data_IF_628711855486
#
_entry.id   IF_628711855486
#
_cell.length_a   1.000
_cell.length_b   1.000
_cell.length_c   1.000
_cell.angle_alpha   90.00
_cell.angle_beta   90.00
_cell.angle_gamma   90.00
#
_symmetry.space_group_name_H-M   'P 1'
#
loop_
_entity.id
_entity.type
_entity.pdbx_description
1 polymer ?
#
# COMPACT_ATOMS: atom_id res chain seq x y z
N UNK A 1 -15.34 4.53 -44.49
CA UNK A 1 -14.80 5.87 -44.03
C UNK A 1 -13.24 6.16 -44.98
N UNK A 2 -12.57 6.82 -45.34
CA UNK A 2 -10.76 6.71 -45.73
C UNK A 2 -10.59 7.67 -44.73
N UNK A 3 -8.94 7.13 -44.06
CA UNK A 3 -8.55 8.14 -43.54
C UNK A 3 -7.32 7.82 -43.71
N UNK A 4 -6.53 9.01 -44.15
CA UNK A 4 -4.99 9.00 -43.99
C UNK A 4 -4.19 8.18 -42.24
N UNK A 5 -3.12 7.87 -42.95
CA UNK A 5 -1.97 6.59 -41.93
C UNK A 5 -1.46 8.05 -40.91
N UNK A 6 -1.67 9.62 -41.58
CA UNK A 6 -0.96 10.65 -40.65
C UNK A 6 -2.18 11.06 -40.19
N UNK A 7 -3.31 10.48 -39.87
CA UNK A 7 -4.32 10.83 -38.53
C UNK A 7 -3.81 11.66 -37.31
N UNK A 8 -4.03 12.16 -36.54
CA UNK A 8 -3.49 12.33 -35.16
C UNK A 8 -4.19 11.50 -34.25
N UNK A 9 -3.54 10.57 -33.95
CA UNK A 9 -3.68 9.15 -32.87
C UNK A 9 -5.18 9.24 -31.33
N UNK A 10 -5.44 10.53 -31.19
CA UNK A 10 -6.17 10.80 -30.29
C UNK A 10 -7.52 10.55 -30.95
N UNK A 11 -7.61 11.37 -32.21
CA UNK A 11 -8.67 11.51 -33.12
C UNK A 11 -9.42 10.36 -33.88
N UNK A 12 -7.79 9.33 -34.15
CA UNK A 12 -8.43 8.36 -34.77
C UNK A 12 -8.99 7.28 -33.65
N UNK A 13 -8.28 7.14 -32.79
CA UNK A 13 -8.96 6.52 -31.66
C UNK A 13 -10.91 6.64 -31.31
N UNK A 14 -10.68 7.63 -31.33
CA UNK A 14 -12.83 7.91 -31.70
C UNK A 14 -13.43 7.75 -32.55
N UNK A 15 -12.33 7.84 -33.65
CA UNK A 15 -13.38 7.09 -35.42
C UNK A 15 -13.22 5.97 -35.16
N UNK A 16 -12.26 5.46 -35.07
CA UNK A 16 -12.30 3.63 -34.79
C UNK A 16 -13.43 2.97 -33.84
N UNK A 17 -13.32 3.65 -32.60
CA UNK A 17 -14.26 3.04 -31.60
C UNK A 17 -15.70 3.73 -32.31
N UNK A 18 -16.41 4.42 -32.70
CA UNK A 18 -17.58 5.03 -33.48
C UNK A 18 -17.43 4.24 -34.75
N UNK A 19 -16.75 3.79 -35.61
CA UNK A 19 -17.13 3.02 -36.81
C UNK A 19 -17.41 1.44 -36.16
N UNK A 20 -16.77 0.85 -35.06
CA UNK A 20 -16.77 -0.63 -34.92
C UNK A 20 -18.02 -0.56 -34.21
N UNK A 21 -18.78 0.53 -33.44
CA UNK A 21 -20.34 0.54 -32.72
C UNK A 21 -21.10 0.76 -33.67
N UNK A 22 -20.94 1.32 -34.66
CA UNK A 22 -21.69 1.40 -36.17
C UNK A 22 -21.52 0.86 -37.49
N UNK A 23 -20.56 -0.37 -37.25
CA UNK A 23 -20.37 -1.45 -38.63
C UNK A 23 -20.13 -0.57 -39.56
N UNK A 24 -19.65 0.79 -39.61
CA UNK A 24 -18.90 1.46 -40.60
C UNK A 24 -17.46 0.30 -40.95
N UNK A 25 -17.55 0.27 -42.54
CA UNK A 25 -16.28 -0.08 -42.42
C UNK A 25 -15.19 1.30 -42.60
N UNK A 26 -13.62 0.78 -41.91
CA UNK A 26 -12.72 2.06 -42.42
C UNK A 26 -12.29 1.13 -43.81
N UNK A 27 -11.18 2.14 -44.15
CA UNK A 27 -10.45 2.27 -45.68
C UNK A 27 -8.83 3.08 -45.23
N UNK A 28 -7.56 2.69 -44.88
CA UNK A 28 -6.95 3.10 -44.77
C UNK A 28 -6.18 3.96 -46.09
N UNK A 29 -5.92 5.00 -46.28
CA UNK A 29 -5.56 5.23 -47.88
C UNK A 29 -4.22 6.52 -47.74
N UNK A 30 -3.26 6.43 -48.45
CA UNK A 30 -1.95 6.99 -48.20
C UNK A 30 -2.87 8.28 -48.58
N UNK A 31 -1.83 9.86 -48.20
CA UNK A 31 -2.21 10.92 -48.47
C UNK A 31 -1.73 11.26 -49.76
N UNK A 32 -1.51 10.46 -50.34
CA UNK A 32 -0.60 10.58 -52.16
C UNK A 32 -2.06 10.42 -52.91
N UNK A 33 -2.63 8.87 -52.20
CA UNK A 33 -4.00 8.45 -53.58
C UNK A 33 -5.08 9.48 -52.70
N UNK A 34 -5.16 9.90 -51.68
CA UNK A 34 -6.70 10.85 -51.40
C UNK A 34 -6.14 12.28 -52.21
N UNK A 35 -4.68 12.71 -52.00
CA UNK A 35 -4.20 13.89 -53.20
C UNK A 35 -4.99 13.67 -54.66
N UNK A 36 -4.56 12.69 -55.77
CA UNK A 36 -5.14 12.27 -56.33
C UNK A 36 -6.67 12.00 -56.91
N UNK A 37 -7.46 11.83 -55.46
CA UNK A 37 -8.76 11.76 -55.76
C UNK A 37 -9.54 12.62 -55.98
N UNK A 38 -8.72 14.31 -55.03
CA UNK A 38 -9.47 15.02 -55.13
C UNK A 38 -8.92 16.32 -55.24
N UNK A 39 -7.93 16.18 -56.44
CA UNK A 39 -7.43 17.19 -56.85
C UNK A 39 -6.92 18.94 -56.60
N UNK A 40 -7.44 19.22 -55.59
CA UNK A 40 -7.36 20.39 -54.80
C UNK A 40 -7.53 20.62 -53.41
N UNK A 41 -7.62 19.55 -52.87
CA UNK A 41 -7.87 19.32 -50.92
C UNK A 41 -6.80 18.82 -50.53
N UNK A 42 -6.47 19.35 -49.56
CA UNK A 42 -5.65 18.90 -48.12
C UNK A 42 -6.36 17.79 -47.56
N UNK A 43 -6.53 16.97 -47.46
CA UNK A 43 -7.70 16.09 -46.85
C UNK A 43 -6.84 14.80 -45.97
N UNK A 44 -7.46 15.06 -44.30
CA UNK A 44 -6.96 13.73 -43.97
C UNK A 44 -7.74 12.45 -44.24
N UNK A 45 -8.83 12.63 -44.38
CA UNK A 45 -9.82 11.66 -44.22
C UNK A 45 -11.24 12.06 -44.85
N UNK A 46 -12.32 11.01 -45.41
CA UNK A 46 -13.39 11.04 -46.29
C UNK A 46 -14.27 9.95 -45.53
N UNK A 47 -15.76 10.74 -45.81
CA UNK A 47 -16.65 9.51 -45.10
C UNK A 47 -17.74 9.51 -46.74
N UNK A 48 -17.97 8.40 -46.84
CA UNK A 48 -19.18 8.09 -47.60
C UNK A 48 -20.49 7.87 -47.23
N UNK A 49 -21.43 7.75 -48.35
CA UNK A 49 -22.71 7.15 -47.56
C UNK A 49 -22.88 5.92 -48.70
N UNK A 50 -23.78 5.04 -48.37
CA UNK A 50 -23.74 3.80 -48.87
C UNK A 50 -24.41 3.79 -49.98
N UNK A 51 -25.15 4.70 -50.89
CA UNK A 51 -25.75 4.53 -52.50
C UNK A 51 -23.97 4.94 -53.03
N UNK A 52 -23.10 5.66 -52.34
CA UNK A 52 -21.69 6.12 -53.07
C UNK A 52 -20.53 5.19 -53.30
N UNK A 53 -20.67 4.24 -52.19
CA UNK A 53 -19.50 3.23 -51.98
C UNK A 53 -19.47 2.43 -53.19
N UNK A 54 -20.28 2.01 -54.29
CA UNK A 54 -20.36 1.30 -55.45
C UNK A 54 -19.17 1.99 -56.86
N UNK A 55 -19.69 2.96 -57.08
CA UNK A 55 -18.94 4.31 -57.57
C UNK A 55 -18.18 4.72 -57.22
N UNK A 56 -17.50 4.85 -56.06
CA UNK A 56 -16.06 4.50 -55.56
C UNK A 56 -15.43 3.88 -55.64
N UNK A 57 -16.07 2.63 -55.43
CA UNK A 57 -14.93 0.96 -55.40
C UNK A 57 -14.70 0.74 -57.03
N UNK A 58 -15.38 0.98 -57.72
CA UNK A 58 -15.16 0.98 -59.50
C UNK A 58 -14.09 2.08 -59.62
N UNK A 59 -13.91 3.04 -58.78
CA UNK A 59 -13.31 4.12 -59.95
C UNK A 59 -11.66 3.85 -59.10
N UNK A 60 -11.48 3.37 -57.74
CA UNK A 60 -10.54 2.95 -57.09
C UNK A 60 -9.58 1.34 -57.34
N UNK A 61 -10.22 0.69 -58.12
CA UNK A 61 -10.29 -0.91 -58.45
C UNK A 61 -11.12 -1.20 -60.02
N UNK A 62 -11.16 -0.77 -60.69
CA UNK A 62 -12.05 -0.93 -62.14
C UNK A 62 -10.87 -0.26 -63.07
N UNK A 63 -9.92 -1.18 -62.69
CA UNK A 63 -8.79 -1.51 -64.32
C UNK A 63 -8.64 -2.79 -64.59
N UNK A 64 -9.52 -3.24 -65.44
CA UNK A 64 -9.58 -4.27 -66.17
C UNK A 64 -10.85 -5.13 -66.69
N UNK A 65 -11.25 -5.26 -67.93
CA UNK A 65 -10.79 -6.64 -68.79
C UNK A 65 -11.59 -5.91 -69.92
N UNK A 66 -11.39 -5.59 -71.28
CA UNK A 66 -10.72 -6.44 -72.58
C UNK A 66 -10.72 -5.50 -73.93
N UNK A 67 -9.73 -5.64 -74.21
CA UNK A 67 -9.64 -5.65 -76.02
C UNK A 67 -9.44 -4.37 -76.19
N UNK A 68 -7.73 -3.69 -76.77
CA UNK A 68 -7.32 -2.94 -77.88
C UNK A 68 -6.09 -2.92 -77.63
N UNK A 69 -5.15 -2.71 -78.72
CA UNK A 69 -3.75 -2.79 -77.99
C UNK A 69 -3.65 -1.12 -78.36
N UNK A 70 -3.07 -0.65 -77.74
CA UNK A 70 -1.94 0.31 -78.20
C UNK A 70 -2.58 2.09 -77.80
N UNK A 71 -2.44 2.46 -77.06
CA UNK A 71 -1.67 3.85 -76.57
C UNK A 71 -2.37 4.19 -74.71
N UNK A 72 -1.20 4.20 -74.13
CA UNK A 72 -1.38 5.36 -72.73
C UNK A 72 -1.98 6.91 -73.49
N UNK A 73 -3.02 6.07 -72.59
CA UNK A 73 -3.91 7.67 -72.57
C UNK A 73 -4.36 8.32 -71.71
N UNK A 74 -3.71 9.03 -70.83
CA UNK A 74 -4.14 10.10 -69.75
C UNK A 74 -5.58 10.39 -69.59
N UNK A 75 -6.03 9.71 -68.73
CA UNK A 75 -7.43 9.92 -68.75
C UNK A 75 -7.84 10.45 -67.25
N UNK A 76 -7.40 11.83 -67.55
CA UNK A 76 -7.32 12.28 -66.30
C UNK A 76 -9.02 12.30 -65.58
N UNK A 77 -9.11 12.29 -64.17
CA UNK A 77 -10.10 12.12 -63.47
C UNK A 77 -11.29 13.19 -63.82
N UNK A 78 -11.54 13.77 -64.85
CA UNK A 78 -12.20 14.32 -65.42
C UNK A 78 -13.44 14.22 -65.98
N UNK A 79 -13.46 12.57 -66.20
CA UNK A 79 -14.31 12.12 -67.18
C UNK A 79 -15.37 11.13 -65.84
N UNK A 80 -15.21 11.26 -64.67
CA UNK A 80 -16.03 10.29 -63.41
C UNK A 80 -16.81 11.79 -63.09
N UNK A 81 -18.09 11.79 -63.84
CA UNK A 81 -19.05 13.20 -62.63
C UNK A 81 -19.41 12.96 -61.58
N UNK A 82 -18.19 13.28 -60.79
CA UNK A 82 -18.04 13.52 -59.36
C UNK A 82 -18.78 15.03 -58.70
N UNK A 83 -18.94 15.98 -59.99
CA UNK A 83 -19.75 17.03 -59.07
C UNK A 83 -20.77 17.40 -58.05
N UNK A 84 -21.31 16.29 -57.74
CA UNK A 84 -22.52 15.96 -57.48
C UNK A 84 -22.76 14.55 -55.85
N UNK A 85 -21.40 14.31 -55.82
CA UNK A 85 -21.30 13.67 -54.43
C UNK A 85 -21.08 14.82 -52.56
N UNK A 86 -22.11 14.83 -52.16
CA UNK A 86 -21.88 15.19 -50.68
C UNK A 86 -20.92 14.35 -49.92
N UNK A 87 -19.65 15.29 -50.15
CA UNK A 87 -18.59 14.77 -49.70
C UNK A 87 -17.92 16.25 -48.91
N UNK A 88 -17.97 15.90 -47.24
CA UNK A 88 -17.77 16.61 -46.17
C UNK A 88 -16.06 16.37 -46.07
N UNK A 89 -15.04 17.47 -45.90
CA UNK A 89 -13.74 17.55 -45.88
C UNK A 89 -13.19 17.92 -44.76
N UNK A 90 -12.14 17.45 -44.47
CA UNK A 90 -11.57 18.09 -42.96
C UNK A 90 -10.27 18.69 -43.66
N UNK A 91 -10.07 20.25 -43.76
CA UNK A 91 -8.87 20.95 -43.65
C UNK A 91 -7.70 21.22 -42.51
N UNK A 92 -6.75 21.01 -43.17
CA UNK A 92 -5.08 20.88 -41.84
C UNK A 92 -5.05 21.92 -41.60
N UNK A 93 -5.03 23.10 -42.39
CA UNK A 93 -4.23 24.77 -42.25
C UNK A 93 -4.27 25.30 -41.05
N UNK A 94 -4.59 25.55 -39.78
CA UNK A 94 -4.95 25.92 -38.80
C UNK A 94 -5.11 25.17 -37.61
N UNK A 95 -3.89 24.39 -36.50
CA UNK A 95 -4.44 23.40 -35.98
C UNK A 95 -3.90 23.70 -34.36
N UNK A 96 -2.93 24.68 -34.30
CA UNK A 96 -2.46 25.13 -32.83
C UNK A 96 -3.45 25.69 -32.44
N UNK A 97 -4.52 25.97 -32.60
CA UNK A 97 -5.94 26.77 -31.58
C UNK A 97 -7.16 26.62 -31.37
N UNK A 98 -7.07 25.19 -32.23
CA UNK A 98 -8.97 24.90 -32.35
C UNK A 98 -9.13 23.15 -31.80
N UNK A 99 -8.41 22.49 -31.40
CA UNK A 99 -8.13 21.39 -30.76
C UNK A 99 -10.04 21.00 -29.67
N UNK A 100 -10.75 22.29 -29.28
CA UNK A 100 -11.97 22.06 -29.21
C UNK A 100 -12.97 21.96 -29.54
N UNK A 101 -12.64 22.90 -30.92
CA UNK A 101 -13.81 22.88 -32.03
C UNK A 101 -14.12 22.29 -33.14
N UNK A 102 -12.97 21.37 -33.51
CA UNK A 102 -13.15 20.26 -34.71
C UNK A 102 -13.70 19.21 -33.57
N UNK A 103 -13.51 18.78 -32.40
CA UNK A 103 -14.14 17.68 -31.65
C UNK A 103 -15.99 17.98 -32.15
N UNK A 104 -16.03 18.95 -31.48
CA UNK A 104 -17.39 19.86 -31.90
C UNK A 104 -18.33 19.51 -32.85
N UNK A 105 -17.44 19.81 -34.04
CA UNK A 105 -17.79 20.54 -35.27
C UNK A 105 -17.73 19.05 -35.64
N UNK A 106 -17.23 18.13 -35.04
CA UNK A 106 -16.88 16.46 -35.96
C UNK A 106 -18.20 15.86 -35.30
N UNK A 107 -18.54 16.10 -34.03
CA UNK A 107 -19.75 15.58 -33.27
C UNK A 107 -21.36 16.13 -33.35
N UNK A 108 -21.34 17.79 -33.73
CA UNK A 108 -22.07 17.88 -34.72
C UNK A 108 -22.40 17.33 -36.23
N UNK A 109 -21.55 17.15 -36.66
CA UNK A 109 -21.91 16.77 -37.96
C UNK A 109 -22.16 15.22 -37.83
N UNK A 110 -21.62 14.32 -37.24
CA UNK A 110 -21.76 13.38 -36.90
C UNK A 110 -23.53 13.15 -36.28
N UNK A 111 -24.00 13.93 -35.23
CA UNK A 111 -25.39 14.20 -35.15
C UNK A 111 -26.32 14.53 -35.96
N UNK A 112 -26.10 15.42 -37.33
CA UNK A 112 -26.32 15.43 -38.13
C UNK A 112 -26.66 14.17 -39.61
N UNK A 113 -25.54 12.96 -39.55
CA UNK A 113 -25.39 12.34 -40.23
C UNK A 113 -26.52 10.95 -39.71
N UNK A 114 -26.23 11.08 -38.33
CA UNK A 114 -26.73 9.67 -37.70
C UNK A 114 -28.33 10.15 -37.15
N UNK A 115 -29.19 10.15 -38.19
CA UNK A 115 -30.69 10.00 -38.67
C UNK A 115 -31.31 8.99 -37.26
N UNK A 116 -30.44 8.17 -37.02
CA UNK A 116 -30.94 6.88 -35.75
C UNK A 116 -31.01 6.75 -34.84
N UNK A 117 -29.80 7.77 -34.20
CA UNK A 117 -29.55 8.07 -32.66
C UNK A 117 -30.54 9.52 -31.84
N UNK A 118 -30.83 9.42 -31.37
CA UNK A 118 -31.73 10.56 -30.68
C UNK A 118 -31.16 11.57 -29.83
N UNK A 119 -31.72 12.52 -30.77
CA UNK A 119 -30.68 14.44 -30.92
C UNK A 119 -30.49 14.59 -28.83
N UNK A 120 -30.87 13.72 -28.33
CA UNK A 120 -30.89 14.05 -26.82
C UNK A 120 -29.69 13.41 -26.05
N UNK A 121 -29.31 12.19 -27.13
CA UNK A 121 -28.01 11.20 -26.37
C UNK A 121 -26.61 11.72 -26.92
N UNK A 122 -26.99 12.73 -28.10
CA UNK A 122 -25.23 13.21 -28.45
C UNK A 122 -25.61 14.20 -27.71
N UNK A 123 -26.10 15.28 -27.35
CA UNK A 123 -26.37 16.58 -26.20
C UNK A 123 -25.91 16.14 -25.07
N UNK A 124 -26.38 14.84 -24.76
CA UNK A 124 -25.67 14.18 -23.26
C UNK A 124 -23.85 13.85 -23.29
N UNK A 125 -23.81 12.93 -24.30
CA UNK A 125 -22.33 12.61 -24.32
C UNK A 125 -21.31 14.10 -24.87
N UNK A 126 -21.88 14.74 -25.47
CA UNK A 126 -21.08 15.99 -25.25
C UNK A 126 -20.78 17.02 -23.82
N UNK A 127 -22.01 16.95 -23.05
CA UNK A 127 -22.27 17.56 -21.98
C UNK A 127 -21.54 17.02 -20.95
N UNK A 128 -21.51 16.18 -20.89
CA UNK A 128 -20.42 15.04 -19.74
C UNK A 128 -19.20 15.10 -20.00
N UNK A 129 -18.93 14.70 -21.34
CA UNK A 129 -17.59 14.89 -21.92
C UNK A 129 -16.94 16.53 -21.66
N UNK A 130 -17.69 17.50 -21.57
CA UNK A 130 -17.00 18.63 -21.33
C UNK A 130 -16.94 18.97 -19.58
N UNK A 131 -17.58 18.01 -18.83
CA UNK A 131 -17.29 17.83 -17.00
C UNK A 131 -16.40 17.11 -16.66
N UNK A 132 -15.62 17.01 -17.93
CA UNK A 132 -14.09 16.17 -18.04
C UNK A 132 -13.14 16.82 -16.71
N UNK A 133 -13.10 18.27 -16.40
CA UNK A 133 -12.60 19.21 -16.12
C UNK A 133 -12.78 18.92 -14.37
N UNK A 134 -13.95 18.17 -14.09
CA UNK A 134 -13.86 18.52 -12.29
C UNK A 134 -15.11 17.13 -11.54
N UNK A 135 -14.75 15.69 -11.44
CA UNK A 135 -15.35 14.87 -10.90
C UNK A 135 -16.67 15.85 -10.02
N UNK A 136 -16.76 16.56 -9.23
CA UNK A 136 -18.11 17.41 -8.62
C UNK A 136 -19.45 17.87 -9.28
N UNK A 137 -18.40 18.80 -10.20
CA UNK A 137 -19.44 18.86 -11.61
C UNK A 137 -20.66 18.10 -11.94
N UNK A 138 -20.00 16.76 -12.19
CA UNK A 138 -20.21 15.67 -12.95
C UNK A 138 -21.28 15.03 -12.07
N UNK A 139 -21.36 15.79 -10.50
CA UNK A 139 -22.16 14.76 -9.25
C UNK A 139 -24.01 15.66 -9.72
N UNK A 140 -23.64 17.02 -10.37
CA UNK A 140 -24.96 17.66 -10.36
C UNK A 140 -25.58 17.66 -11.51
N UNK A 141 -24.75 16.92 -12.67
CA UNK A 141 -25.36 17.18 -14.29
C UNK A 141 -26.64 16.44 -14.59
N UNK A 142 -27.22 15.31 -13.78
CA UNK A 142 -28.41 14.42 -13.17
C UNK A 142 -29.27 15.39 -12.52
N UNK A 143 -28.86 16.53 -11.47
CA UNK A 143 -29.72 17.43 -10.81
C UNK A 143 -30.33 18.54 -11.87
N UNK A 144 -29.20 18.94 -12.60
CA UNK A 144 -29.54 20.04 -13.58
C UNK A 144 -30.17 19.48 -15.03
N UNK A 145 -29.85 18.11 -15.48
CA UNK A 145 -30.69 17.32 -16.14
C UNK A 145 -31.46 15.98 -16.25
N UNK A 146 -33.05 16.54 -15.39
CA UNK A 146 -33.25 15.19 -15.02
C UNK A 146 -34.02 14.45 -15.99
N UNK A 147 -34.04 14.91 -17.58
CA UNK A 147 -34.86 14.25 -18.44
C UNK A 147 -33.82 12.82 -18.73
N UNK A 148 -32.76 13.14 -18.60
CA UNK A 148 -32.01 11.48 -18.82
C UNK A 148 -31.79 10.95 -17.58
N UNK A 149 -32.46 11.23 -16.96
CA UNK A 149 -32.36 9.98 -15.54
C UNK A 149 -33.22 8.74 -15.41
N UNK A 150 -34.28 9.06 -16.89
CA UNK A 150 -34.95 8.08 -17.57
C UNK A 150 -34.82 6.60 -18.37
N UNK A 151 -33.58 7.36 -19.04
CA UNK A 151 -32.97 6.18 -20.48
C UNK A 151 -31.70 5.53 -19.59
N UNK A 152 -31.99 3.99 -19.86
CA UNK A 152 -30.88 3.25 -19.29
C UNK A 152 -29.47 2.95 -20.11
N UNK A 153 -29.61 3.13 -21.48
CA UNK A 153 -28.26 3.35 -22.06
C UNK A 153 -27.71 4.39 -21.48
N UNK A 154 -28.17 5.86 -21.66
CA UNK A 154 -27.46 7.06 -21.35
C UNK A 154 -27.31 6.71 -20.06
N UNK A 155 -27.82 5.90 -18.81
CA UNK A 155 -27.57 6.05 -16.83
C UNK A 155 -26.19 4.73 -17.25
N UNK A 156 -26.27 4.20 -17.83
CA UNK A 156 -25.23 3.27 -17.94
C UNK A 156 -24.02 3.87 -18.68
N UNK A 157 -23.95 4.70 -19.20
CA UNK A 157 -22.71 5.60 -19.96
C UNK A 157 -22.66 6.34 -19.27
N UNK A 158 -23.38 7.29 -18.36
CA UNK A 158 -22.60 8.29 -17.66
C UNK A 158 -22.24 7.60 -16.07
N UNK A 159 -22.69 6.74 -15.54
CA UNK A 159 -22.09 5.92 -14.80
C UNK A 159 -20.55 4.97 -15.14
N UNK A 160 -20.27 4.57 -16.25
CA UNK A 160 -19.13 4.85 -16.71
C UNK A 160 -17.85 5.71 -16.31
N UNK A 161 -18.33 7.15 -16.59
CA UNK A 161 -17.53 7.97 -16.03
C UNK A 161 -17.58 8.45 -15.16
N UNK A 162 -18.82 8.94 -14.73
CA UNK A 162 -19.35 9.66 -12.95
C UNK A 162 -19.72 8.42 -12.17
N UNK A 163 -19.26 7.17 -11.77
CA UNK A 163 -19.43 6.54 -11.06
C UNK A 163 -20.49 6.87 -9.44
N UNK A 164 -20.00 7.94 -9.16
CA UNK A 164 -20.84 8.44 -7.84
C UNK A 164 -22.06 9.38 -8.18
N UNK A 165 -22.38 9.67 -9.43
CA UNK A 165 -23.68 10.21 -10.04
C UNK A 165 -24.74 8.73 -9.96
N UNK A 166 -24.60 7.84 -9.34
CA UNK A 166 -25.52 6.66 -8.83
C UNK A 166 -26.80 7.05 -7.80
N UNK A 167 -26.05 7.88 -7.11
CA UNK A 167 -26.75 8.73 -5.44
C UNK A 167 -27.55 9.61 -6.33
N UNK A 168 -27.87 9.90 -7.16
CA UNK A 168 -28.90 10.89 -8.02
C UNK A 168 -29.74 10.25 -8.50
N UNK A 169 -29.66 8.84 -8.90
CA UNK A 169 -30.61 8.38 -9.47
C UNK A 169 -31.84 7.65 -9.01
N UNK A 170 -32.77 7.07 -9.46
CA UNK A 170 -34.26 6.56 -8.60
C UNK A 170 -33.93 5.43 -8.10
N UNK A 171 -34.41 4.68 -7.18
CA UNK A 171 -34.28 3.52 -6.37
C UNK A 171 -34.16 2.75 -7.44
N UNK A 172 -34.98 2.40 -8.88
CA UNK A 172 -35.33 1.35 -9.73
C UNK A 172 -33.24 1.02 -10.36
N UNK A 173 -32.99 2.43 -10.44
CA UNK A 173 -31.35 2.32 -11.22
C UNK A 173 -30.45 1.95 -9.94
N UNK A 174 -30.19 1.91 -8.95
CA UNK A 174 -29.78 1.98 -7.48
C UNK A 174 -29.89 0.48 -6.91
N UNK A 175 -31.22 -0.25 -7.54
CA UNK A 175 -31.21 -1.58 -7.42
C UNK A 175 -30.96 -2.26 -9.02
N UNK A 176 -30.64 -2.16 -9.24
CA UNK A 176 -30.03 -2.29 -10.80
C UNK A 176 -28.43 -3.13 -10.68
N UNK A 177 -28.49 -4.81 -11.31
CA UNK A 177 -27.23 -5.07 -10.60
C UNK A 177 -26.32 -4.19 -11.42
N UNK A 178 -26.41 -4.47 -13.02
CA UNK A 178 -25.72 -4.06 -14.03
C UNK A 178 -24.86 -2.77 -14.34
N UNK A 179 -25.97 -2.26 -13.60
CA UNK A 179 -25.48 -0.64 -13.55
C UNK A 179 -24.98 -0.01 -12.40
N UNK A 180 -25.18 -1.07 -11.44
CA UNK A 180 -24.07 -0.92 -10.15
C UNK A 180 -22.88 -1.34 -10.26
N UNK A 181 -22.95 -2.68 -10.67
CA UNK A 181 -21.79 -3.44 -11.19
C UNK A 181 -20.82 -2.47 -12.05
N UNK A 182 -20.93 -1.71 -13.18
CA UNK A 182 -20.60 -0.74 -13.50
C UNK A 182 -19.97 0.48 -12.91
N UNK A 183 -20.46 0.85 -12.07
CA UNK A 183 -20.00 1.96 -10.87
C UNK A 183 -19.02 1.28 -10.21
N UNK A 184 -19.41 0.53 -9.72
CA UNK A 184 -18.43 0.06 -8.43
C UNK A 184 -17.05 -0.49 -9.00
N UNK A 185 -16.82 -1.10 -10.36
CA UNK A 185 -16.26 -1.47 -11.04
C UNK A 185 -14.67 -0.05 -11.07
N UNK A 186 -15.31 0.80 -11.74
CA UNK A 186 -14.93 1.99 -11.80
C UNK A 186 -14.29 2.75 -10.39
N UNK A 187 -15.36 2.76 -9.49
CA UNK A 187 -14.71 3.40 -8.53
C UNK A 187 -15.74 2.43 -7.19
N UNK A 188 -14.87 1.85 -6.54
CA UNK A 188 -15.64 1.13 -4.82
C UNK A 188 -16.85 1.98 -4.22
N UNK A 189 -16.01 3.04 -3.87
CA UNK A 189 -17.28 4.10 -3.01
C UNK A 189 -18.77 4.47 -3.89
N UNK A 190 -18.49 3.77 -5.04
CA UNK A 190 -20.34 4.20 -5.58
C UNK A 190 -21.07 2.84 -4.85
N UNK A 191 -20.92 1.83 -4.31
CA UNK A 191 -20.85 1.23 -3.27
C UNK A 191 -22.19 1.41 -2.63
N UNK A 192 -21.64 2.38 -1.89
CA UNK A 192 -22.58 3.76 -0.45
C UNK A 192 -24.00 3.69 -1.48
N UNK A 193 -23.98 4.44 -2.96
CA UNK A 193 -25.25 4.54 -3.31
C UNK A 193 -26.26 3.11 -3.59
N UNK A 194 -25.42 2.17 -3.34
CA UNK A 194 -26.46 0.51 -4.00
C UNK A 194 -27.65 0.93 -2.98
N UNK A 195 -28.42 -0.51 -3.62
CA UNK A 195 -29.73 -0.24 -2.40
C UNK A 195 -29.49 -1.35 -1.35
N UNK A 196 -29.78 -0.85 -0.73
CA UNK A 196 -29.70 -2.52 0.59
C UNK A 196 -29.38 -4.12 0.36
N UNK A 197 -30.12 -4.40 -0.44
CA UNK A 197 -29.89 -5.89 -1.10
C UNK A 197 -28.66 -5.92 -1.52
N UNK A 198 -28.45 -5.48 -2.44
CA UNK A 198 -27.05 -5.08 -3.24
C UNK A 198 -26.18 -4.65 -2.62
N UNK A 199 -25.78 -4.10 -1.57
CA UNK A 199 -24.58 -3.84 -0.48
C UNK A 199 -24.97 -5.17 0.15
N UNK A 200 -25.45 -6.28 0.25
CA UNK A 200 -25.38 -7.28 0.93
C UNK A 200 -25.16 -8.52 0.01
N UNK A 201 -24.58 -8.06 -1.25
CA UNK A 201 -24.14 -9.14 -1.96
C UNK A 201 -22.49 -9.19 -1.94
N UNK A 202 -22.50 -10.01 -1.97
CA UNK A 202 -20.93 -10.68 -1.46
C UNK A 202 -20.46 -10.53 -3.20
N UNK A 203 -20.62 -10.75 -4.24
CA UNK A 203 -20.08 -10.62 -4.84
C UNK A 203 -18.95 -9.33 -5.61
N UNK A 204 -20.61 -8.09 -5.45
CA UNK A 204 -20.46 -6.71 -5.77
C UNK A 204 -19.51 -6.05 -4.36
N UNK A 205 -19.72 -6.41 -3.03
CA UNK A 205 -19.18 -6.14 -2.48
C UNK A 205 -17.67 -6.30 -2.21
N UNK A 206 -17.21 -7.47 -2.74
CA UNK A 206 -15.96 -7.72 -3.35
C UNK A 206 -15.41 -7.15 -4.45
N UNK A 207 -16.05 -7.11 -4.71
CA UNK A 207 -15.49 -6.21 -6.80
C UNK A 207 -15.44 -4.42 -6.27
N UNK A 208 -15.97 -3.62 -5.05
CA UNK A 208 -16.23 -2.70 -4.77
C UNK A 208 -14.95 -2.64 -4.01
N UNK A 209 -14.40 -3.52 -3.09
CA UNK A 209 -12.79 -3.83 -1.98
C UNK A 209 -11.50 -3.79 -3.23
N UNK A 210 -12.12 -4.28 -4.56
CA UNK A 210 -10.81 -4.25 -5.57
C UNK A 210 -10.77 -3.22 -5.84
N UNK A 211 -11.60 -2.22 -6.22
CA UNK A 211 -11.40 -1.05 -6.59
C UNK A 211 -11.20 0.50 -5.60
N UNK A 212 -11.70 0.24 -4.60
CA UNK A 212 -11.53 1.50 -3.65
C UNK A 212 -11.90 0.27 -1.72
N UNK A 213 -10.25 -0.09 -1.48
CA UNK A 213 -10.78 -0.45 -0.12
C UNK A 213 -11.03 0.36 0.84
N UNK A 214 -11.76 1.40 0.75
CA UNK A 214 -12.63 2.16 1.40
C UNK A 214 -14.11 1.66 1.35
N UNK A 215 -14.37 1.29 0.41
CA UNK A 215 -16.03 0.50 0.42
C UNK A 215 -16.35 0.24 1.83
N UNK A 216 -15.35 -0.82 2.23
CA UNK A 216 -16.00 -1.78 3.55
C UNK A 216 -17.06 -0.54 4.46
N UNK A 217 -17.15 0.78 4.46
CA UNK A 217 -18.08 1.32 5.63
C UNK A 217 -19.26 1.22 4.69
N UNK A 218 -19.81 1.03 3.55
CA UNK A 218 -20.45 0.69 3.19
C UNK A 218 -21.13 -0.25 2.65
N UNK A 219 -20.49 -1.47 3.47
CA UNK A 219 -20.62 -3.13 3.83
C UNK A 219 -21.67 -3.13 4.65
N UNK A 220 -22.45 -4.06 4.76
CA UNK A 220 -23.41 -4.46 5.86
C UNK A 220 -22.59 -5.25 6.83
N UNK A 221 -22.89 -5.01 8.58
CA UNK A 221 -21.66 -5.50 9.62
C UNK A 221 -21.67 -7.10 9.67
N UNK A 222 -22.56 -7.71 8.98
CA UNK A 222 -22.86 -8.72 8.52
C UNK A 222 -22.02 -9.21 7.96
N UNK A 223 -21.37 -8.71 6.76
CA UNK A 223 -20.15 -8.99 5.43
C UNK A 223 -18.74 -8.37 6.58
N UNK A 224 -18.84 -7.50 7.09
CA UNK A 224 -17.28 -6.68 7.75
C UNK A 224 -16.72 -8.13 8.68
N UNK A 225 -17.41 -8.34 9.21
CA UNK A 225 -17.16 -9.89 9.89
C UNK A 225 -16.30 -10.63 9.45
N UNK A 226 -16.93 -11.05 7.82
CA UNK A 226 -16.25 -12.20 7.36
C UNK A 226 -14.82 -11.44 6.80
N UNK A 227 -13.95 -12.58 7.29
CA UNK A 227 -12.60 -12.97 6.82
C UNK A 227 -11.94 -12.59 5.42
N UNK A 228 -12.82 -13.43 4.61
CA UNK A 228 -12.52 -12.79 3.21
C UNK A 228 -12.97 -11.53 3.03
N UNK A 229 -13.89 -10.61 3.40
CA UNK A 229 -13.76 -9.63 2.76
C UNK A 229 -12.69 -8.49 3.55
N UNK A 230 -12.12 -9.20 4.87
CA UNK A 230 -11.76 -8.23 5.16
C UNK A 230 -10.05 -8.22 4.54
N UNK A 231 -10.14 -9.60 3.99
CA UNK A 231 -8.63 -9.87 3.20
C UNK A 231 -8.65 -8.90 1.86
N UNK A 232 -9.78 -8.89 1.08
CA UNK A 232 -10.36 -8.38 0.12
C UNK A 232 -9.94 -6.46 0.48
N UNK A 233 -10.42 -5.86 1.61
CA UNK A 233 -9.54 -4.18 1.75
C UNK A 233 -8.53 -4.82 2.22
N UNK A 234 -7.67 -5.41 2.91
CA UNK A 234 -6.35 -5.14 3.32
C UNK A 234 -5.75 -4.93 1.98
N UNK A 235 -5.81 -6.05 1.16
CA UNK A 235 -4.79 -6.09 -0.29
C UNK A 235 -4.60 -4.69 -1.32
N UNK A 236 -6.08 -3.88 -1.12
CA UNK A 236 -6.01 -2.38 -1.28
C UNK A 236 -5.58 -1.10 -0.80
N UNK A 237 -5.72 -1.46 0.62
CA UNK A 237 -5.48 -0.50 1.72
C UNK A 237 -3.52 -0.50 2.06
N UNK A 238 -3.30 -1.75 1.71
CA UNK A 238 -2.06 -1.96 2.28
C UNK A 238 -0.66 -1.07 0.80
N UNK A 239 -1.12 -1.44 -0.41
CA UNK A 239 -0.37 -0.99 -1.34
C UNK A 239 -0.70 0.26 -1.13
N UNK A 240 -0.76 1.11 -0.48
CA UNK A 240 -0.83 2.68 -0.73
C UNK A 240 -0.81 3.27 0.60
N UNK A 241 -0.38 2.71 1.66
CA UNK A 241 -0.43 3.53 3.24
C UNK A 241 0.22 2.47 3.88
N UNK A 242 1.28 3.26 4.21
CA UNK A 242 2.08 2.65 5.53
C UNK A 242 1.47 2.61 7.00
N UNK A 243 0.59 2.79 6.87
CA UNK A 243 -0.58 3.06 7.95
C UNK A 243 -2.33 2.74 7.94
N UNK A 244 -3.03 1.62 8.31
CA UNK A 244 -3.76 1.04 8.65
C UNK A 244 -5.13 2.16 9.18
N UNK A 245 -6.14 2.45 8.35
CA UNK A 245 -7.35 3.13 8.81
C UNK A 245 -8.70 2.13 9.23
N UNK A 246 -7.86 1.41 8.82
CA UNK A 246 -9.09 0.04 8.69
C UNK A 246 -10.34 0.69 10.19
N UNK A 247 -10.17 0.36 11.22
CA UNK A 247 -10.75 0.80 11.87
C UNK A 247 -12.01 2.10 12.05
N UNK A 248 -11.29 3.32 11.07
CA UNK A 248 -12.36 3.94 10.88
C UNK A 248 -13.04 3.80 9.82
N UNK A 249 -13.39 3.09 8.97
CA UNK A 249 -14.31 2.70 8.01
C UNK A 249 -15.21 1.73 8.56
N UNK A 250 -14.91 0.78 9.60
CA UNK A 250 -15.71 -0.23 9.96
C UNK A 250 -17.03 -0.04 10.82
N UNK A 251 -17.59 -0.89 10.97
CA UNK A 251 -18.86 0.30 11.94
C UNK A 251 -18.65 0.29 13.37
N UNK A 252 -19.00 0.86 13.92
CA UNK A 252 -18.43 1.32 15.39
C UNK A 252 -19.15 0.05 16.69
N UNK A 253 -20.16 -0.38 16.14
CA UNK A 253 -20.35 -1.19 17.32
C UNK A 253 -19.36 -2.46 17.02
N UNK A 254 -18.57 -3.05 16.05
CA UNK A 254 -17.46 -3.94 16.01
C UNK A 254 -16.50 -3.25 16.85
N UNK A 255 -16.21 -1.97 16.95
CA UNK A 255 -15.16 -1.72 17.79
C UNK A 255 -14.84 -2.08 19.18
N UNK A 256 -16.51 -2.72 19.49
CA UNK A 256 -16.63 -3.36 20.78
C UNK A 256 -16.77 -4.57 20.93
N UNK A 257 -16.68 -5.46 19.04
CA UNK A 257 -16.26 -7.09 19.46
C UNK A 257 -15.06 -7.33 19.40
N UNK A 258 -14.79 -8.14 20.46
CA UNK A 258 -13.32 -8.85 20.76
C UNK A 258 -12.66 -9.72 19.50
N UNK A 259 -13.43 -10.65 19.33
CA UNK A 259 -13.72 -11.71 17.96
C UNK A 259 -13.02 -10.57 16.95
N UNK A 260 -13.90 -10.04 16.74
CA UNK A 260 -13.46 -8.72 15.10
C UNK A 260 -12.29 -8.34 15.24
N UNK A 261 -11.91 -7.55 16.67
CA UNK A 261 -10.79 -6.53 16.50
C UNK A 261 -9.60 -7.92 16.64
N UNK A 262 -8.93 -8.86 17.04
CA UNK A 262 -8.51 -9.67 16.76
C UNK A 262 -8.28 -10.37 15.54
N UNK A 263 -9.40 -10.67 14.79
CA UNK A 263 -9.63 -11.33 13.54
C UNK A 263 -8.49 -10.12 12.49
N UNK A 264 -9.28 -9.21 12.85
CA UNK A 264 -8.98 -7.92 12.31
C UNK A 264 -7.49 -7.29 12.52
N UNK A 265 -6.66 -7.79 13.67
CA UNK A 265 -5.23 -7.35 14.35
C UNK A 265 -4.79 -8.64 13.21
N UNK A 266 -4.98 -9.94 13.23
CA UNK A 266 -4.27 -10.54 13.07
C UNK A 266 -4.08 -10.82 11.21
N UNK A 267 -5.30 -9.97 10.89
CA UNK A 267 -4.65 -9.59 9.32
C UNK A 267 -3.92 -8.37 9.19
N UNK A 268 -4.18 -7.33 9.93
CA UNK A 268 -3.67 -5.79 9.84
C UNK A 268 -2.23 -5.81 10.19
N UNK A 269 -2.06 -6.32 11.19
CA UNK A 269 -0.71 -6.48 12.13
C UNK A 269 -1.14 -5.01 12.75
N UNK A 270 0.64 -4.73 13.60
CA UNK A 270 0.21 -3.84 14.36
C UNK A 270 -0.28 -2.35 14.21
N UNK A 271 -0.09 -2.08 12.77
CA UNK A 271 -0.19 -0.80 11.78
C UNK A 271 -1.88 -0.61 12.15
N UNK A 272 -2.71 -1.46 12.51
CA UNK A 272 -4.07 -1.09 12.93
C UNK A 272 -4.23 0.00 13.99
N UNK A 273 -3.20 -0.35 14.68
CA UNK A 273 -3.42 -0.21 16.83
C UNK A 273 -2.78 1.85 16.17
N UNK A 274 -2.45 2.00 14.95
CA UNK A 274 -1.86 3.48 14.91
C UNK A 274 -2.80 4.26 15.03
N UNK A 275 -3.66 4.29 14.54
CA UNK A 275 -4.86 5.18 14.38
C UNK A 275 -6.57 4.70 15.14
N UNK A 276 -6.20 3.65 16.22
CA UNK A 276 -7.21 3.27 16.94
C UNK A 276 -7.25 4.00 18.34
N UNK A 277 -8.78 4.01 18.35
CA UNK A 277 -9.46 4.73 19.37
C UNK A 277 -8.47 4.57 21.27
N UNK A 278 -8.82 5.33 21.75
CA UNK A 278 -7.78 5.40 23.00
C UNK A 278 -8.66 4.04 23.70
N UNK A 279 -10.11 3.98 24.12
CA UNK A 279 -10.46 2.73 24.50
C UNK A 279 -10.26 1.49 24.32
N UNK A 280 -9.40 1.09 22.87
CA UNK A 280 -9.04 -0.19 22.18
C UNK A 280 -7.77 -0.38 23.33
N UNK A 281 -6.74 0.67 22.75
CA UNK A 281 -5.34 0.82 22.98
C UNK A 281 -4.48 1.39 25.09
N UNK A 282 -6.29 1.26 25.67
CA UNK A 282 -6.21 1.03 26.59
C UNK A 282 -6.37 -0.11 27.43
N UNK A 283 -7.07 -1.05 26.37
CA UNK A 283 -8.05 -2.34 26.98
C UNK A 283 -6.68 -3.53 27.43
N UNK A 284 -6.08 -3.28 28.94
CA UNK A 284 -5.21 -4.16 28.89
C UNK A 284 -5.39 -5.68 28.34
N UNK A 285 -6.28 -6.06 28.69
CA UNK A 285 -7.08 -7.62 28.61
C UNK A 285 -6.80 -8.07 26.89
N UNK A 286 -7.64 -7.03 26.27
CA UNK A 286 -7.60 -6.95 24.72
C UNK A 286 -5.73 -7.21 23.93
N UNK A 287 -5.21 -5.96 24.33
CA UNK A 287 -4.05 -6.22 23.76
C UNK A 287 -2.97 -7.44 24.55
N UNK A 288 -2.88 -7.59 25.28
CA UNK A 288 -2.35 -9.09 26.18
C UNK A 288 -2.61 -10.35 24.87
N UNK A 289 -3.85 -10.13 24.50
CA UNK A 289 -4.08 -10.56 23.40
C UNK A 289 -3.61 -10.74 22.41
N UNK A 290 -3.04 -9.06 22.11
CA UNK A 290 -3.01 -9.03 20.40
C UNK A 290 -1.06 -8.98 20.56
N UNK A 291 -0.27 -9.22 21.52
CA UNK A 291 0.55 -9.33 22.17
C UNK A 291 1.14 -10.67 21.79
N UNK A 292 0.36 -11.82 21.82
CA UNK A 292 0.49 -13.36 21.86
C UNK A 292 0.53 -13.23 20.30
N UNK A 293 0.00 -12.26 19.55
CA UNK A 293 -0.13 -12.86 17.95
C UNK A 293 0.98 -11.79 17.16
N UNK A 294 0.92 -10.91 17.49
CA UNK A 294 2.32 -10.07 17.71
C UNK A 294 3.06 -9.48 18.46
N UNK A 295 4.04 -9.47 19.05
CA UNK A 295 4.55 -8.77 19.83
C UNK A 295 4.86 -6.99 19.64
N UNK A 296 4.50 -6.64 18.37
CA UNK A 296 4.68 -5.55 17.94
C UNK A 296 3.66 -4.23 18.48
N UNK A 297 2.28 -5.01 18.92
CA UNK A 297 1.51 -4.18 19.11
C UNK A 297 1.86 -3.31 20.74
N UNK A 298 2.85 -4.07 21.29
CA UNK A 298 3.31 -3.01 22.54
C UNK A 298 3.87 -1.33 22.29
N UNK A 299 3.80 -1.15 20.85
CA UNK A 299 4.53 0.03 20.16
C UNK A 299 3.69 1.14 20.10
N UNK A 300 2.39 0.54 20.18
CA UNK A 300 1.20 1.09 20.04
C UNK A 300 -0.02 1.08 21.35
N UNK A 301 0.74 0.80 22.42
CA UNK A 301 -0.60 0.37 23.71
C UNK A 301 -0.12 2.27 24.10
N UNK A 302 -1.03 2.63 24.33
CA UNK A 302 -1.67 3.73 25.95
C UNK A 302 -0.47 3.71 26.72
N UNK A 303 -0.14 4.91 26.78
CA UNK A 303 1.15 5.24 27.85
C UNK A 303 0.68 4.95 29.01
N UNK A 304 -0.97 5.04 29.96
CA UNK A 304 -0.99 4.73 31.37
C UNK A 304 -1.02 3.34 31.41
N UNK A 305 -1.06 2.44 30.14
CA UNK A 305 -0.52 0.97 30.49
C UNK A 305 1.08 0.86 30.89
N UNK A 306 1.78 1.36 30.48
CA UNK A 306 3.05 1.47 31.15
C UNK A 306 3.47 2.29 32.43
N UNK A 307 2.15 2.37 33.60
CA UNK A 307 2.42 2.56 34.87
C UNK A 307 1.71 1.70 35.76
N UNK A 308 1.05 0.29 34.86
CA UNK A 308 0.31 -0.33 35.79
C UNK A 308 1.03 -1.82 35.61
N UNK A 309 1.92 -1.94 36.57
CA UNK A 309 2.62 -3.18 37.02
C UNK A 309 2.10 -4.45 37.03
N UNK A 310 0.79 -5.07 36.42
CA UNK A 310 -0.13 -6.08 36.55
C UNK A 310 0.38 -6.41 34.90
N UNK A 311 -0.10 -4.83 33.88
CA UNK A 311 0.24 -5.22 32.37
C UNK A 311 1.39 -5.31 32.43
N UNK A 312 2.60 -4.69 32.98
CA UNK A 312 4.10 -4.66 32.84
C UNK A 312 4.64 -6.31 32.87
N UNK A 313 4.20 -6.39 33.84
CA UNK A 313 4.43 -8.26 34.10
C UNK A 313 3.85 -8.83 33.36
N UNK A 314 2.62 -9.16 33.13
CA UNK A 314 2.22 -10.03 31.94
C UNK A 314 2.40 -10.04 30.69
N UNK A 315 2.74 -8.86 30.68
CA UNK A 315 3.63 -8.35 28.80
C UNK A 315 4.84 -8.95 28.68
N UNK A 316 5.85 -9.25 29.95
CA UNK A 316 7.36 -9.49 30.28
C UNK A 316 6.83 -11.12 30.39
N UNK A 317 5.74 -12.00 30.36
CA UNK A 317 5.54 -12.89 30.12
C UNK A 317 5.43 -13.59 28.78
N UNK A 318 4.87 -12.26 28.05
CA UNK A 318 5.05 -12.92 26.89
C UNK A 318 5.50 -12.09 25.43
N UNK A 319 6.90 -11.50 25.87
CA UNK A 319 7.56 -11.08 25.26
C UNK A 319 9.10 -10.99 25.74
N UNK A 320 10.05 -11.04 24.69
CA UNK A 320 11.48 -10.58 25.53
C UNK A 320 11.78 -9.12 24.63
N UNK A 321 11.40 -8.09 24.68
CA UNK A 321 11.06 -7.14 24.11
C UNK A 321 12.13 -6.61 25.69
N UNK A 322 12.58 -5.30 25.51
CA UNK A 322 13.01 -4.43 26.51
C UNK A 322 12.29 -3.51 27.01
N UNK A 323 10.96 -3.72 27.90
CA UNK A 323 9.78 -2.66 28.29
C UNK A 323 10.66 -2.04 29.22
N UNK A 324 11.54 -1.77 30.04
CA UNK A 324 12.49 -1.63 30.82
C UNK A 324 12.03 0.08 30.13
N UNK A 325 12.95 0.06 29.02
CA UNK A 325 13.27 1.66 29.07
C UNK A 325 11.56 2.57 28.38
N UNK A 326 10.06 1.82 28.57
CA UNK A 326 9.18 2.20 27.96
C UNK A 326 8.30 2.46 29.40
N UNK A 327 8.28 2.04 30.59
CA UNK A 327 7.91 1.95 31.56
C UNK A 327 8.50 3.50 32.82
N UNK A 328 7.17 3.56 33.65
CA UNK A 328 7.82 4.90 34.58
C UNK A 328 8.44 4.60 35.09
N UNK A 329 9.07 6.07 35.74
CA UNK A 329 10.32 5.90 36.51
C UNK A 329 9.67 4.95 38.45
N UNK A 330 8.46 5.20 38.10
CA UNK A 330 8.19 3.65 39.82
C UNK A 330 8.62 2.48 39.35
N UNK A 331 8.00 2.14 38.22
CA UNK A 331 7.98 0.68 38.02
C UNK A 331 9.81 0.26 37.37
N UNK A 332 10.23 1.26 37.49
CA UNK A 332 11.66 1.45 36.60
C UNK A 332 12.53 0.85 38.45
N UNK A 333 12.50 1.22 39.61
CA UNK A 333 12.55 1.19 40.91
C UNK A 333 11.47 0.07 41.36
N UNK A 334 10.64 -0.64 40.90
CA UNK A 334 10.12 -2.22 41.48
C UNK A 334 10.94 -2.90 40.96
N UNK A 335 10.97 -3.59 41.83
CA UNK A 335 12.35 -5.09 42.22
C UNK A 335 11.86 -5.99 41.41
N UNK A 336 10.32 -6.22 41.44
CA UNK A 336 9.79 -7.35 40.94
C UNK A 336 10.01 -7.79 39.43
N UNK A 337 9.51 -6.18 39.00
CA UNK A 337 9.18 -5.96 37.49
C UNK A 337 10.90 -5.86 37.47
N UNK A 338 11.71 -5.24 37.62
CA UNK A 338 13.18 -5.45 37.22
C UNK A 338 14.22 -6.42 37.33
N UNK A 339 13.83 -7.38 38.40
CA UNK A 339 14.29 -9.02 38.53
C UNK A 339 13.49 -9.63 37.34
N UNK A 340 12.38 -9.79 37.26
CA UNK A 340 12.04 -10.19 36.45
C UNK A 340 12.19 -10.22 34.55
N UNK A 341 12.25 -8.70 34.04
CA UNK A 341 12.92 -7.88 32.71
C UNK A 341 14.51 -8.29 33.24
N UNK A 342 15.36 -8.52 33.79
CA UNK A 342 16.77 -8.75 34.44
C UNK A 342 17.27 -10.21 33.52
N UNK A 343 16.00 -11.41 34.58
CA UNK A 343 15.92 -12.79 34.15
C UNK A 343 16.10 -13.02 32.90
N UNK A 344 15.12 -12.47 32.25
CA UNK A 344 15.05 -12.42 30.39
C UNK A 344 16.36 -12.05 29.66
N UNK A 345 16.84 -10.83 29.94
CA UNK A 345 17.55 -9.63 29.23
C UNK A 345 18.37 -9.20 30.16
N UNK A 346 19.77 -9.40 31.28
CA UNK A 346 20.48 -8.66 31.64
C UNK A 346 20.84 -7.17 31.39
N UNK A 347 21.04 -6.90 30.13
CA UNK A 347 21.02 -5.58 29.43
C UNK A 347 20.03 -4.23 29.89
N UNK A 348 18.45 -5.15 30.09
CA UNK A 348 17.68 -4.57 30.97
C UNK A 348 18.30 -3.52 32.06
N UNK A 349 19.20 -4.23 33.35
CA UNK A 349 19.64 -3.48 33.99
C UNK A 349 20.25 -1.48 34.40
N UNK A 350 20.08 -1.88 32.58
CA UNK A 350 20.98 -0.54 32.47
C UNK A 350 19.70 0.64 32.69
N UNK A 351 18.34 0.17 32.52
CA UNK A 351 17.45 0.95 32.37
C UNK A 351 16.27 1.35 34.08
N UNK A 352 17.15 0.63 34.98
CA UNK A 352 16.78 0.34 36.66
C UNK A 352 17.65 1.28 37.26
N UNK A 353 16.54 1.86 38.33
CA UNK A 353 17.16 2.72 39.17
C UNK A 353 18.46 2.52 39.52
N UNK A 354 19.41 3.69 39.94
CA UNK A 354 20.59 3.24 41.32
C UNK A 354 20.39 2.58 42.32
N UNK A 355 19.61 2.36 42.76
CA UNK A 355 19.43 1.56 44.06
C UNK A 355 19.27 0.32 43.79
N UNK A 356 18.01 -0.44 42.64
CA UNK A 356 18.69 -1.54 41.95
C UNK A 356 19.26 -2.29 41.39
N UNK A 357 19.98 -1.23 40.70
CA UNK A 357 21.38 -1.00 40.13
C UNK A 357 22.31 -1.99 41.37
N UNK A 358 22.64 -1.38 42.56
CA UNK A 358 23.45 -1.84 43.74
C UNK A 358 22.59 -2.98 44.77
N UNK A 359 21.48 -3.33 43.74
CA UNK A 359 20.84 -4.81 44.65
C UNK A 359 21.48 -6.25 44.17
N UNK A 360 22.58 -6.33 44.74
CA UNK A 360 23.23 -7.99 44.71
C UNK A 360 22.23 -9.04 43.80
N UNK A 361 21.19 -9.20 44.06
CA UNK A 361 20.10 -10.33 43.72
C UNK A 361 20.11 -10.01 42.25
N UNK A 362 19.58 -8.96 42.08
CA UNK A 362 19.23 -8.23 40.57
C UNK A 362 20.39 -8.14 40.13
N UNK A 363 21.78 -7.99 40.07
CA UNK A 363 22.89 -7.69 39.61
C UNK A 363 23.24 -9.24 39.18
N UNK A 364 22.89 -10.33 40.36
CA UNK A 364 23.39 -11.50 39.87
C UNK A 364 22.37 -12.27 38.89
N UNK A 365 21.21 -12.02 38.67
CA UNK A 365 20.16 -12.54 37.62
C UNK A 365 20.52 -11.77 36.11
N UNK A 366 21.21 -10.74 35.94
CA UNK A 366 21.28 -10.05 35.42
C UNK A 366 23.05 -10.73 34.26
N UNK A 367 23.78 -10.77 34.84
CA UNK A 367 25.11 -11.38 35.00
C UNK A 367 24.99 -12.90 34.39
N UNK A 368 23.80 -13.43 35.15
CA UNK A 368 24.20 -15.30 35.14
C UNK A 368 24.12 -15.57 33.38
N UNK A 369 24.13 -15.02 32.59
CA UNK A 369 23.62 -15.18 31.25
C UNK A 369 24.72 -14.86 30.67
N UNK A 370 25.53 -13.22 30.73
CA UNK A 370 26.92 -12.35 30.07
C UNK A 370 27.04 -11.51 31.19
N UNK A 371 28.50 -12.03 31.94
CA UNK A 371 29.44 -11.43 32.92
C UNK A 371 29.77 -9.69 32.85
N UNK A 372 29.59 -9.34 31.03
CA UNK A 372 29.49 -8.17 31.00
C UNK A 372 28.49 -7.19 31.84
N UNK A 373 27.10 -7.61 31.51
CA UNK A 373 26.52 -6.43 31.90
C UNK A 373 26.52 -5.95 33.20
N UNK A 374 27.66 -6.13 34.34
CA UNK A 374 27.90 -5.76 35.83
C UNK A 374 28.14 -4.44 34.65
N UNK A 375 29.24 -4.23 34.12
CA UNK A 375 29.17 -2.57 33.30
C UNK A 375 27.83 -1.66 33.88
N UNK A 376 26.51 -2.34 34.12
CA UNK A 376 25.60 -1.41 34.29
C UNK A 376 25.19 -1.57 36.09
N UNK A 377 26.06 -2.52 36.46
CA UNK A 377 25.49 -1.98 38.44
C UNK A 377 26.38 -1.13 38.71
N UNK A 378 25.79 -0.69 40.26
CA UNK A 378 26.18 0.60 40.70
C UNK A 378 27.93 0.50 40.81
N UNK A 379 28.69 1.55 40.83
CA UNK A 379 30.25 1.49 40.93
C UNK A 379 30.55 0.35 41.87
N UNK A 380 30.05 0.20 43.44
CA UNK A 380 30.28 -0.53 44.65
C UNK A 380 30.07 -1.69 43.97
N UNK A 381 28.98 -2.37 43.04
CA UNK A 381 29.46 -4.11 43.27
C UNK A 381 29.41 -3.82 42.12
N UNK A 382 30.68 -2.90 40.93
CA UNK A 382 31.93 -3.34 40.13
C UNK A 382 32.99 -3.43 41.00
N UNK A 383 33.20 -2.95 41.97
CA UNK A 383 34.76 -3.05 42.61
C UNK A 383 34.60 -4.18 43.98
N UNK A 384 33.10 -4.78 43.52
CA UNK A 384 33.35 -6.08 44.71
C UNK A 384 33.60 -7.05 43.94
N UNK A 385 35.10 -7.83 43.97
CA UNK A 385 35.85 -8.50 43.78
C UNK A 385 35.22 -9.73 43.71
N UNK A 386 34.54 -10.53 44.81
CA UNK A 386 34.27 -11.61 44.93
C UNK A 386 32.67 -11.90 44.00
N UNK A 387 31.61 -11.37 43.90
CA UNK A 387 30.57 -11.14 42.75
C UNK A 387 31.36 -11.32 40.91
N UNK A 388 32.87 -10.43 41.15
CA UNK A 388 32.96 -10.81 39.82
C UNK A 388 34.06 -12.20 39.72
N UNK A 389 34.61 -12.48 40.87
CA UNK A 389 35.24 -13.72 40.61
C UNK A 389 34.34 -15.16 40.72
N UNK A 390 33.01 -15.40 41.20
CA UNK A 390 32.23 -16.57 41.02
C UNK A 390 31.89 -16.17 39.69
N UNK A 391 31.66 -15.33 38.94
CA UNK A 391 30.98 -15.58 37.63
C UNK A 391 31.61 -15.76 36.36
N UNK A 392 33.29 -15.23 36.59
CA UNK A 392 34.02 -14.93 35.79
C UNK A 392 34.64 -16.50 35.29
N UNK A 393 33.59 -18.24 36.00
CA UNK A 393 33.92 -19.11 36.20
C UNK A 393 33.22 -19.55 35.09
N UNK A 394 31.74 -19.06 34.52
CA UNK A 394 30.96 -19.29 33.59
C UNK A 394 31.97 -18.65 32.59
N UNK A 395 32.61 -18.18 31.76
CA UNK A 395 32.79 -17.75 30.97
C UNK A 395 34.57 -18.18 30.87
N UNK A 396 35.10 -18.90 30.82
CA UNK A 396 36.29 -19.55 30.79
C UNK A 396 37.28 -18.81 29.67
N UNK A 397 36.37 -18.60 28.30
CA UNK A 397 37.23 -17.71 27.56
C UNK A 397 36.68 -16.12 26.76
N UNK A 398 36.00 -15.67 27.64
CA UNK A 398 35.55 -13.73 27.22
C UNK A 398 35.80 -13.34 28.88
N UNK A 399 36.78 -12.49 28.97
CA UNK A 399 37.21 -11.53 29.52
C UNK A 399 37.42 -10.46 29.39
N UNK A 400 36.43 -9.81 28.20
CA UNK A 400 35.86 -8.38 28.35
C UNK A 400 35.62 -7.87 29.25
N UNK A 401 34.37 -8.20 29.91
CA UNK A 401 34.04 -7.77 31.09
C UNK A 401 35.03 -6.91 31.99
N UNK A 402 36.20 -7.68 31.69
CA UNK A 402 36.94 -6.99 33.17
C UNK A 402 37.81 -5.55 32.42
N UNK A 403 37.10 -5.24 31.41
CA UNK A 403 37.92 -3.72 30.62
C UNK A 403 36.74 -3.01 31.19
N UNK A 404 35.29 -3.43 31.67
CA UNK A 404 34.30 -2.64 32.30
C UNK A 404 34.93 -1.96 33.79
N UNK A 405 35.43 -2.97 34.14
CA UNK A 405 36.32 -2.33 36.07
C UNK A 405 36.89 -1.27 36.38
N UNK A 406 36.61 -1.05 37.57
CA UNK A 406 37.92 0.26 38.26
C UNK A 406 39.21 -0.32 37.97
N UNK A 407 39.91 1.05 37.95
CA UNK A 407 41.30 0.48 37.98
C UNK A 407 41.92 0.07 39.00
N UNK A 408 41.16 0.38 40.45
CA UNK A 408 41.53 -0.05 41.62
C UNK A 408 41.19 -1.60 41.79
N UNK A 409 40.03 -2.19 41.29
CA UNK A 409 40.21 -3.66 40.91
C UNK A 409 41.54 -4.25 40.65
N UNK A 410 41.61 -3.70 38.88
CA UNK A 410 42.33 -4.23 37.86
C UNK A 410 43.71 -4.31 38.61
N UNK A 411 43.95 -3.81 39.34
CA UNK A 411 45.39 -3.45 40.66
C UNK A 411 45.77 -4.43 41.47
N UNK A 412 44.55 -5.24 41.80
CA UNK A 412 44.68 -5.94 43.08
C UNK A 412 45.31 -7.53 42.45
N UNK A 413 46.29 -7.76 43.16
CA UNK A 413 47.03 -9.24 42.81
C UNK A 413 46.26 -10.44 43.18
N UNK A 414 45.83 -10.27 44.49
CA UNK A 414 44.77 -10.96 45.10
C UNK A 414 43.65 -11.18 44.26
N UNK A 415 42.88 -11.06 43.53
CA UNK A 415 41.73 -10.68 42.51
C UNK A 415 42.13 -11.27 41.12
N UNK A 416 43.24 -11.59 41.07
CA UNK A 416 43.88 -12.08 39.46
C UNK A 416 44.23 -13.56 39.97
N UNK A 417 44.89 -13.65 41.04
CA UNK A 417 44.88 -15.27 41.49
C UNK A 417 44.05 -15.84 41.78
N UNK A 418 42.81 -15.38 42.53
CA UNK A 418 41.33 -15.54 42.88
C UNK A 418 41.01 -16.62 41.91
N UNK A 419 41.07 -15.36 40.52
CA UNK A 419 40.34 -15.72 38.94
C UNK A 419 40.99 -17.17 38.33
N UNK A 420 42.19 -17.08 38.60
CA UNK A 420 43.29 -18.09 37.89
C UNK A 420 43.07 -19.16 38.61
N UNK A 421 43.27 -19.36 40.13
CA UNK A 421 42.65 -20.43 41.19
C UNK A 421 41.45 -21.27 40.81
N UNK A 422 40.68 -20.34 40.30
CA UNK A 422 39.31 -21.00 39.84
C UNK A 422 39.31 -21.61 38.48
N UNK A 423 39.70 -20.39 37.81
CA UNK A 423 39.62 -20.41 36.11
C UNK A 423 40.25 -21.78 35.42
N UNK A 424 41.35 -21.50 36.08
CA UNK A 424 43.05 -22.35 35.80
C UNK A 424 42.92 -21.63 34.09
N UNK A 425 42.58 -20.56 34.07
CA UNK A 425 42.86 -19.58 32.61
C UNK A 425 43.46 -18.27 33.07
N UNK A 426 44.78 -17.61 32.32
CA UNK A 426 45.57 -16.92 32.10
C UNK A 426 45.02 -15.97 31.11
N UNK A 427 44.01 -15.56 30.41
CA UNK A 427 43.69 -14.90 29.14
C UNK A 427 43.49 -12.97 30.10
N UNK A 428 42.83 -13.67 31.82
CA UNK A 428 42.42 -12.26 32.71
C UNK A 428 43.26 -11.91 32.54
N UNK A 429 44.60 -11.98 32.85
CA UNK A 429 45.79 -11.09 32.69
C UNK A 429 46.19 -9.48 31.82
N UNK A 430 45.42 -10.43 30.51
CA UNK A 430 45.48 -8.95 29.27
C UNK A 430 45.21 -7.67 30.13
N UNK A 431 44.01 -7.62 31.06
CA UNK A 431 43.40 -6.44 31.59
C UNK A 431 43.83 -5.96 32.71
N UNK A 432 45.33 -7.00 33.37
CA UNK A 432 45.60 -6.59 34.85
C UNK A 432 46.08 -5.23 34.54
N UNK A 433 46.09 -3.95 35.66
CA UNK A 433 46.68 -3.36 35.42
C UNK A 433 47.40 -3.02 36.68
N UNK A 434 49.08 -3.03 36.75
CA UNK A 434 49.69 -3.06 38.09
C UNK A 434 51.50 -3.47 37.68
N UNK A 435 52.24 -3.08 38.77
CA UNK A 435 53.16 -3.56 38.68
C UNK A 435 53.55 -4.93 39.06
N UNK A 436 52.62 -5.59 39.70
CA UNK A 436 52.70 -7.25 40.36
C UNK A 436 52.56 -8.05 38.77
N UNK A 437 52.41 -7.83 37.43
CA UNK A 437 52.85 -8.21 36.90
C UNK A 437 54.54 -8.64 36.75
N UNK A 438 55.39 -7.68 36.86
CA UNK A 438 56.92 -7.60 36.80
C UNK A 438 57.60 -8.94 38.42
N UNK A 439 56.08 -8.79 39.51
CA UNK A 439 56.50 -9.87 40.42
C UNK A 439 57.20 -11.33 39.99
N UNK A 440 57.88 -12.03 39.80
CA UNK A 440 58.71 -13.41 39.42
C UNK A 440 57.95 -13.82 40.91
N UNK A 441 57.72 -13.72 41.99
CA UNK A 441 56.83 -14.76 42.80
C UNK A 441 55.79 -14.48 42.57
N UNK A 442 54.91 -13.76 41.79
CA UNK A 442 53.11 -13.99 41.59
C UNK A 442 53.27 -14.58 40.16
N UNK A 443 54.19 -14.57 39.29
CA UNK A 443 54.23 -15.34 38.04
C UNK A 443 54.64 -16.66 38.36
N UNK A 444 55.31 -17.07 39.24
CA UNK A 444 55.70 -18.47 39.72
C UNK A 444 54.71 -19.14 40.13
N UNK A 445 53.74 -18.75 40.84
CA UNK A 445 52.61 -18.76 41.39
C UNK A 445 51.64 -19.26 40.56
N UNK A 446 51.34 -18.27 39.64
CA UNK A 446 50.34 -18.30 38.49
C UNK A 446 50.72 -19.90 37.96
N UNK A 447 52.08 -20.25 37.49
CA UNK A 447 52.43 -21.24 36.99
C UNK A 447 52.07 -22.30 37.78
N UNK A 448 52.86 -22.58 38.78
CA UNK A 448 52.27 -23.87 39.54
C UNK A 448 50.69 -24.08 39.85
N UNK A 449 49.89 -22.70 39.72
CA UNK A 449 48.23 -23.61 39.53
C UNK A 449 47.68 -23.82 38.19
N UNK A 450 48.27 -23.80 37.08
CA UNK A 450 48.22 -24.17 36.44
C UNK A 450 49.00 -25.34 35.79
N UNK A 451 50.10 -25.51 36.32
CA UNK A 451 50.81 -26.43 35.96
C UNK A 451 50.16 -28.17 37.24
N UNK A 452 49.25 -27.57 37.67
CA UNK A 452 48.44 -28.79 38.61
C UNK A 452 47.70 -29.25 37.83
N UNK A 453 47.54 -29.39 36.95
CA UNK A 453 46.72 -30.12 35.74
C UNK A 453 47.48 -30.71 34.11
N UNK A 454 48.57 -30.01 34.35
CA UNK A 454 49.30 -30.20 33.27
C UNK A 454 50.81 -31.20 33.20
N UNK A 455 50.54 -32.48 34.41
CA UNK A 455 50.84 -33.32 34.48
C UNK A 455 50.77 -34.31 33.33
N UNK A 456 50.15 -34.08 32.31
CA UNK A 456 49.15 -34.65 31.14
C UNK A 456 49.35 -34.19 30.29
N UNK A 457 50.33 -33.25 29.16
CA UNK A 457 50.41 -32.65 28.06
C UNK A 457 51.81 -31.79 28.19
#
# INVERSE_FOLDING_TARGET
>A
TLLSPHFPNEILLHILSFASWHDISIIFVTSKQLRRLFEKWICSGAFFRDREKRAFLECMYGGGKSGLRGQERDVAPSSCGLPRLLVDFFQLKYILKWEYLLTGALMKWICHTAQHTHPSYVEFVVSIHNLQSNPDDCKDFLALNPRYSVDYDLVVHLIGYCPLSLGRLSDAFRNDWQIVWNAVSTNGDALGYASAPLRAERALVLKALESSGYAIQYTPIVLQRDREIMQAARQYLMHRQWHCRILQYVDPSLLHDRKFLLMTFSLFGASMLYHAPDFITQNESLILEMIKIDPSALNYCHHTLWSRKSFVLSALDLTDECLLQKVCPELQDDRQVVLKSVSKNGENLAFSSEALRNDREIVTAATKEYPLFICYASPEIQRDSVAIVARAFFFQSNWNFLSFMSREVLKKRDFFLEIIQRTKNVHCLKFAQGVFMRDSQFIVKIAEEIDSERRLY
#
